data_IF_139105169044
#
_entry.id   IF_139105169044
#
_cell.length_a   1.000
_cell.length_b   1.000
_cell.length_c   1.000
_cell.angle_alpha   90.00
_cell.angle_beta   90.00
_cell.angle_gamma   90.00
#
_symmetry.space_group_name_H-M   'P 1'
#
loop_
_entity.id
_entity.type
_entity.pdbx_description
1 polymer ?
#
# COMPACT_ATOMS: atom_id res chain seq x y z
N UNK A 1 -3.65 11.73 14.64
CA UNK A 1 -4.00 11.47 13.10
C UNK A 1 -5.31 11.18 12.83
N UNK A 2 -5.55 11.37 11.37
CA UNK A 2 -6.90 11.23 10.98
C UNK A 2 -7.00 10.18 9.79
N UNK A 3 -6.78 9.16 10.20
CA UNK A 3 -7.03 7.81 8.79
C UNK A 3 -8.71 7.40 8.93
N UNK A 4 -9.13 7.77 7.99
CA UNK A 4 -10.10 7.13 7.27
C UNK A 4 -9.96 5.55 7.57
N UNK A 5 -9.28 4.67 8.19
CA UNK A 5 -9.56 3.67 8.44
C UNK A 5 -10.42 2.71 8.11
N UNK A 6 -10.28 1.77 6.76
CA UNK A 6 -11.27 0.96 6.14
C UNK A 6 -10.78 -0.28 7.10
N UNK A 7 -11.37 -0.46 7.86
CA UNK A 7 -11.50 -2.23 8.88
C UNK A 7 -11.82 -3.66 8.09
N UNK A 8 -10.78 -4.42 7.97
CA UNK A 8 -11.31 -5.66 7.06
C UNK A 8 -10.63 -7.00 8.09
N UNK A 9 -11.27 -7.44 9.04
CA UNK A 9 -10.84 -8.53 9.32
C UNK A 9 -10.04 -8.06 11.17
N UNK A 10 -8.60 -8.41 11.08
CA UNK A 10 -7.40 -7.67 11.46
C UNK A 10 -6.80 -6.64 11.00
N UNK A 11 -7.56 -5.86 9.86
CA UNK A 11 -6.27 -5.01 9.37
C UNK A 11 -7.01 -3.81 9.18
N UNK A 12 -6.31 -2.79 9.54
CA UNK A 12 -6.74 -1.64 8.60
C UNK A 12 -6.01 -0.78 7.82
N UNK A 13 -6.51 -0.46 6.83
CA UNK A 13 -6.27 -0.15 5.98
C UNK A 13 -6.33 1.46 5.44
N UNK A 14 -5.24 2.43 5.00
CA UNK A 14 -5.34 3.82 5.24
C UNK A 14 -5.66 3.92 3.44
N UNK A 15 -6.77 5.00 3.17
CA UNK A 15 -6.96 5.48 1.73
C UNK A 15 -5.36 6.09 1.26
N UNK A 16 -5.18 5.81 0.11
CA UNK A 16 -3.66 6.15 -0.93
C UNK A 16 -3.49 7.98 -0.47
N UNK A 17 -2.23 7.99 -0.43
CA UNK A 17 -2.13 9.77 -0.79
C UNK A 17 -1.05 9.94 -1.69
N UNK A 18 -0.97 10.41 -2.45
CA UNK A 18 -0.11 10.47 -3.79
C UNK A 18 1.13 11.80 -3.55
N UNK A 19 1.19 12.26 -1.87
CA UNK A 19 2.20 13.12 -1.29
C UNK A 19 3.50 12.69 -0.98
N UNK A 20 4.71 12.72 -0.88
CA UNK A 20 5.67 12.10 -0.46
C UNK A 20 5.62 12.55 1.06
N UNK A 21 6.07 10.83 1.87
CA UNK A 21 6.26 11.10 3.41
C UNK A 21 8.07 12.12 3.36
N UNK A 22 8.46 12.14 4.20
CA UNK A 22 9.65 12.84 5.01
C UNK A 22 10.85 12.61 4.41
N UNK A 23 10.72 10.70 3.97
CA UNK A 23 12.33 10.38 3.01
C UNK A 23 12.04 10.14 1.08
N UNK A 24 10.48 11.44 1.02
CA UNK A 24 10.47 11.34 -0.56
C UNK A 24 9.10 10.18 -1.12
N UNK A 25 9.58 9.35 -0.24
CA UNK A 25 9.05 8.21 -0.86
C UNK A 25 7.13 8.50 -0.69
N UNK A 26 6.44 7.56 -2.02
CA UNK A 26 4.95 8.00 -1.79
C UNK A 26 4.41 6.21 -1.79
N UNK A 27 4.12 6.70 -0.61
CA UNK A 27 2.93 5.45 0.26
C UNK A 27 1.53 5.47 -0.48
N UNK A 28 1.51 4.30 -1.60
CA UNK A 28 -0.17 4.01 -2.33
C UNK A 28 -0.61 3.05 -1.30
N UNK A 29 -0.25 1.98 -0.74
CA UNK A 29 -0.89 1.28 0.05
C UNK A 29 -0.39 0.96 1.43
N UNK A 30 -1.18 1.14 2.35
CA UNK A 30 -0.69 0.86 4.20
C UNK A 30 -1.44 -0.41 4.75
N UNK A 31 -0.99 -1.35 5.08
CA UNK A 31 -2.01 -1.92 5.92
C UNK A 31 -1.41 -1.96 7.16
N UNK A 32 -2.11 -2.40 8.21
CA UNK A 32 -1.24 -2.62 9.14
C UNK A 32 -2.53 -3.45 10.35
N UNK A 33 -1.90 -4.36 11.42
CA UNK A 33 -2.14 -5.16 12.56
C UNK A 33 -1.98 -4.86 13.64
N UNK A 34 -3.33 -4.73 14.50
CA UNK A 34 -2.40 -4.49 15.68
C UNK A 34 -2.52 -5.85 16.90
N UNK A 35 -2.13 -6.78 16.48
CA UNK A 35 -1.56 -8.02 16.98
C UNK A 35 -0.96 -9.06 15.83
N UNK A 36 -0.19 -9.51 16.15
CA UNK A 36 0.76 -9.23 16.25
C UNK A 36 1.08 -7.99 15.33
N UNK A 37 2.14 -6.81 16.12
CA UNK A 37 1.96 -5.74 14.93
C UNK A 37 2.66 -6.12 13.84
N UNK A 38 2.12 -5.47 13.14
CA UNK A 38 2.84 -5.93 11.47
C UNK A 38 2.14 -4.55 10.78
N UNK A 39 3.08 -4.06 10.01
CA UNK A 39 2.93 -3.05 9.02
C UNK A 39 3.26 -3.47 7.32
N UNK A 40 2.30 -3.92 6.46
CA UNK A 40 3.10 -3.77 4.97
C UNK A 40 2.49 -2.04 3.92
N UNK A 41 3.72 -2.04 3.42
CA UNK A 41 3.92 -0.85 2.74
C UNK A 41 4.16 -0.82 1.24
N UNK A 42 2.88 -0.58 0.41
CA UNK A 42 3.47 -0.55 -1.28
C UNK A 42 3.30 1.11 -1.99
N UNK A 43 4.32 1.21 -2.77
CA UNK A 43 4.17 2.78 -3.32
C UNK A 43 5.61 2.68 -3.97
N UNK A 44 5.96 4.45 -4.18
CA UNK A 44 7.30 4.51 -5.32
C UNK A 44 7.93 5.34 -4.22
N UNK A 45 9.68 4.97 -4.36
CA UNK A 45 10.71 5.12 -3.66
C UNK A 45 10.72 6.95 -4.24
N UNK A 46 11.62 7.29 -3.07
CA UNK A 46 12.47 8.71 -4.04
C UNK A 46 12.32 9.26 -5.19
N UNK A 47 12.70 7.85 -6.01
CA UNK A 47 13.13 7.85 -7.47
C UNK A 47 12.29 7.42 -8.30
N UNK A 48 11.04 7.38 -8.03
CA UNK A 48 10.08 6.89 -8.76
C UNK A 48 9.72 5.21 -8.50
N UNK A 49 10.58 4.76 -8.47
CA UNK A 49 10.89 3.42 -8.51
C UNK A 49 9.38 2.53 -7.32
N UNK A 50 8.44 1.30 -8.47
CA UNK A 50 8.17 0.93 -7.30
C UNK A 50 8.61 0.03 -5.99
N UNK A 51 7.95 0.39 -4.67
CA UNK A 51 8.69 -1.09 -3.66
C UNK A 51 7.51 -1.57 -2.69
N UNK A 52 7.92 -2.38 -2.40
CA UNK A 52 6.83 -3.38 -1.36
C UNK A 52 7.94 -3.42 -0.11
N UNK A 53 7.07 -3.45 1.43
CA UNK A 53 8.33 -3.25 2.21
C UNK A 53 6.94 -4.09 3.33
N UNK A 54 7.60 -4.90 4.33
CA UNK A 54 6.89 -6.00 5.46
C UNK A 54 7.88 -5.76 6.36
N UNK A 55 7.28 -4.97 7.79
CA UNK A 55 7.71 -4.40 8.88
C UNK A 55 6.67 -5.43 10.00
N UNK A 56 7.60 -6.24 11.34
CA UNK A 56 6.90 -7.05 12.21
C UNK A 56 7.70 -6.07 13.24
N UNK A 57 6.58 -5.12 13.92
CA UNK A 57 6.84 -4.04 14.82
C UNK A 57 7.31 -4.35 16.36
N UNK A 58 6.84 -5.44 16.39
CA UNK A 58 6.24 -6.15 18.16
C UNK A 58 7.79 -7.30 18.50
N UNK A 59 8.52 -7.25 17.45
CA UNK A 59 9.19 -8.71 17.69
C UNK A 59 10.97 -9.08 17.43
N UNK A 60 11.81 -8.57 18.35
CA UNK A 60 13.31 -9.16 17.34
C UNK A 60 13.31 -10.44 17.41
N UNK A 61 12.54 -10.98 17.44
CA UNK A 61 12.36 -12.91 16.88
C UNK A 61 11.76 -12.87 15.91
N UNK A 62 11.45 -11.92 14.96
CA UNK A 62 10.76 -11.93 13.64
C UNK A 62 11.12 -11.12 12.54
N UNK A 63 12.48 -10.03 13.47
CA UNK A 63 13.06 -9.22 12.56
C UNK A 63 13.22 -9.61 11.25
N UNK A 64 13.83 -10.87 11.34
CA UNK A 64 14.84 -10.79 10.17
C UNK A 64 13.58 -11.47 8.48
N UNK A 65 12.44 -11.16 9.10
CA UNK A 65 11.54 -11.20 8.07
C UNK A 65 11.05 -9.79 7.73
N UNK A 66 11.65 -9.23 8.84
CA UNK A 66 10.99 -7.80 7.78
C UNK A 66 12.09 -7.72 6.25
N UNK A 67 11.74 -6.86 4.93
CA UNK A 67 12.09 -6.31 3.72
C UNK A 67 11.48 -5.10 3.62
N UNK A 68 12.35 -4.41 2.77
CA UNK A 68 12.20 -3.69 1.85
C UNK A 68 13.15 -4.11 0.29
N UNK A 69 11.72 -4.19 -0.84
CA UNK A 69 12.74 -4.23 -1.90
C UNK A 69 11.92 -3.72 -3.17
N UNK A 70 12.88 -3.72 -4.31
CA UNK A 70 12.21 -2.73 -5.41
C UNK A 70 11.30 -4.07 -5.93
N UNK A 71 10.52 -3.66 -6.53
CA UNK A 71 9.25 -4.68 -7.45
C UNK A 71 9.16 -4.12 -8.83
N UNK A 72 8.12 -4.74 -9.92
CA UNK A 72 8.38 -4.19 -11.09
C UNK A 72 6.96 -3.45 -10.78
N UNK A 73 6.49 -2.81 -11.77
CA UNK A 73 5.27 -1.70 -12.24
C UNK A 73 4.00 -2.96 -12.45
N UNK A 74 4.13 -4.68 -12.81
CA UNK A 74 3.80 -5.02 -12.86
C UNK A 74 2.73 -5.49 -11.48
N UNK A 75 3.99 -5.87 -11.16
CA UNK A 75 3.73 -6.70 -8.90
C UNK A 75 3.25 -5.19 -8.42
N UNK A 76 3.07 -3.78 -8.82
CA UNK A 76 2.76 -2.43 -7.87
C UNK A 76 1.18 -2.75 -8.38
N UNK A 77 0.75 -3.15 -9.49
CA UNK A 77 -0.77 -2.59 -9.96
C UNK A 77 -1.37 -3.86 -9.72
N UNK A 78 -1.11 -4.98 -9.98
CA UNK A 78 -1.62 -6.31 -8.85
C UNK A 78 -2.08 -6.07 -7.57
N UNK A 79 -0.71 -5.76 -7.12
CA UNK A 79 -1.11 -5.07 -5.74
C UNK A 79 -2.52 -4.19 -5.12
N UNK A 80 -2.76 -2.98 -6.02
CA UNK A 80 -3.25 -1.82 -5.78
C UNK A 80 -4.97 -3.23 -6.45
N UNK A 81 -4.85 -3.77 -7.33
CA UNK A 81 -6.10 -4.59 -8.37
C UNK A 81 -6.54 -5.59 -6.88
N UNK A 82 -5.90 -6.29 -6.33
CA UNK A 82 -6.20 -7.22 -5.16
C UNK A 82 -6.94 -6.46 -3.92
N UNK A 83 -6.38 -5.49 -4.01
CA UNK A 83 -6.93 -4.51 -3.00
C UNK A 83 -8.32 -3.79 -3.31
N UNK A 84 -8.04 -3.50 -4.12
CA UNK A 84 -9.79 -2.52 -5.06
C UNK A 84 -10.79 -4.03 -5.00
N UNK A 85 -10.18 -5.24 -5.54
CA UNK A 85 -11.20 -6.83 -5.29
C UNK A 85 -11.31 -6.88 -3.79
N UNK A 86 -10.66 -6.97 -3.03
CA UNK A 86 -11.15 -7.12 -1.45
C UNK A 86 -12.19 -5.66 -1.07
N UNK A 87 -11.92 -4.55 -1.15
CA UNK A 87 -13.21 -3.68 -1.08
C UNK A 87 -14.23 -3.73 -1.45
N UNK A 88 -14.27 -4.20 -2.90
CA UNK A 88 -15.70 -4.48 -4.28
C UNK A 88 -15.95 -5.20 -2.76
N UNK A 89 -15.71 -6.54 -2.63
CA UNK A 89 -16.14 -7.62 -2.12
C UNK A 89 -16.93 -7.47 -0.93
N UNK A 90 -16.33 -6.40 -0.24
CA UNK A 90 -16.72 -5.85 0.92
C UNK A 90 -17.75 -4.77 1.41
N UNK A 91 -18.04 -4.29 -0.04
CA UNK A 91 -19.02 -3.04 -0.47
C UNK A 91 -18.75 -1.86 -0.01
N UNK A 92 -16.91 -1.64 0.04
CA UNK A 92 -16.18 -0.22 0.42
C UNK A 92 -16.04 0.72 -0.73
N UNK A 93 -16.80 1.05 -1.30
CA UNK A 93 -16.89 1.74 -2.54
C UNK A 93 -15.81 2.99 -2.71
N UNK A 94 -15.74 3.27 -1.70
CA UNK A 94 -14.77 5.04 -1.70
C UNK A 94 -13.42 4.59 -1.77
N UNK A 95 -13.20 3.09 -1.05
CA UNK A 95 -11.86 2.62 -1.44
C UNK A 95 -11.49 2.27 -3.09
N UNK A 96 -12.42 1.71 -3.39
CA UNK A 96 -12.72 1.45 -4.82
C UNK A 96 -11.79 2.78 -6.30
N UNK A 97 -12.95 3.60 -5.52
CA UNK A 97 -12.89 4.76 -6.60
C UNK A 97 -11.38 5.51 -5.74
N UNK A 98 -10.58 5.66 -4.63
CA UNK A 98 -9.86 6.16 -4.38
C UNK A 98 -8.68 5.58 -5.28
N UNK A 99 -8.47 4.09 -5.07
CA UNK A 99 -7.67 3.07 -5.92
C UNK A 99 -8.19 3.50 -7.46
N UNK A 100 -9.13 3.55 -8.32
CA UNK A 100 -8.73 4.27 -9.62
C UNK A 100 -8.50 5.32 -9.83
N UNK A 101 -8.31 6.28 -8.71
CA UNK A 101 -7.59 7.14 -9.23
C UNK A 101 -5.85 7.41 -9.52
N UNK A 102 -5.88 6.16 -7.83
CA UNK A 102 -4.41 6.35 -8.17
C UNK A 102 -3.76 5.43 -9.55
N UNK A 103 -4.66 4.46 -10.12
CA UNK A 103 -4.63 3.53 -11.41
C UNK A 103 -4.13 4.97 -12.35
N UNK A 104 -4.66 6.08 -12.38
CA UNK A 104 -4.96 7.17 -13.16
C UNK A 104 -3.81 7.65 -13.30
N UNK A 105 -3.47 8.22 -12.04
CA UNK A 105 -2.65 9.17 -11.73
C UNK A 105 -0.77 8.37 -11.58
N UNK A 106 -0.87 7.06 -11.81
CA UNK A 106 0.10 6.23 -12.02
C UNK A 106 0.74 6.32 -13.43
N UNK A 107 -0.21 5.86 -14.05
CA UNK A 107 -0.13 6.34 -15.94
C UNK A 107 0.06 7.51 -16.07
N UNK A 108 -0.45 8.57 -15.94
CA UNK A 108 -0.07 9.93 -15.88
C UNK A 108 1.91 10.26 -16.04
N UNK A 109 2.03 9.52 -14.99
CA UNK A 109 3.71 9.50 -14.36
C UNK A 109 4.24 8.35 -15.55
N UNK A 110 3.90 7.60 -16.55
CA UNK A 110 4.37 6.79 -17.46
C UNK A 110 4.96 5.35 -17.17
N UNK A 111 3.86 5.19 -15.58
CA UNK A 111 3.91 3.73 -14.98
C UNK A 111 2.89 2.63 -14.94
N UNK A 112 3.15 1.64 -16.18
CA UNK A 112 2.59 1.07 -16.48
C UNK A 112 2.35 -0.44 -16.45
N UNK A 113 1.15 -1.16 -16.47
CA UNK A 113 1.03 -2.81 -16.64
C UNK A 113 1.42 -2.86 -18.03
N UNK A 114 2.42 -3.89 -17.82
CA UNK A 114 3.06 -3.99 -19.53
C UNK A 114 2.77 -5.49 -19.64
#
# INVERSE_FOLDING_TARGET
>A
MSFSDIRNGRWYYSLPKTSPDSNGNIVLIMQSSVGPVEVFECGLDSDMKPYESYEWLENDFFADDNYCKEISEEELFHHIKKLMELFESNNIHEGVKAYEEILIWLKERGICEN
#
